data_IF_982152975474
#
_entry.id   IF_982152975474
#
_cell.length_a   1.000
_cell.length_b   1.000
_cell.length_c   1.000
_cell.angle_alpha   90.00
_cell.angle_beta   90.00
_cell.angle_gamma   90.00
#
_symmetry.space_group_name_H-M   'P 1'
#
loop_
_entity.id
_entity.type
_entity.pdbx_description
1 polymer ?
#
# COMPACT_ATOMS: atom_id res chain seq x y z
N UNK A 1 -15.83 1.48 -0.16
CA UNK A 1 -14.36 0.01 0.36
C UNK A 1 -14.06 1.30 0.75
N UNK A 2 -13.73 0.86 2.22
CA UNK A 2 -12.88 1.73 2.62
C UNK A 2 -11.12 1.00 3.23
N UNK A 3 -9.96 1.02 2.49
CA UNK A 3 -8.81 0.63 2.27
C UNK A 3 -7.72 1.41 2.83
N UNK A 4 -7.26 0.97 3.82
CA UNK A 4 -6.24 1.22 4.72
C UNK A 4 -5.04 0.70 3.93
N UNK A 5 -4.14 2.01 4.15
CA UNK A 5 -2.54 1.98 4.01
C UNK A 5 -2.30 1.15 4.97
N UNK A 6 -1.83 -0.02 5.39
CA UNK A 6 -1.50 -0.54 6.35
C UNK A 6 0.00 -0.81 6.25
N UNK A 7 1.25 -0.68 7.06
CA UNK A 7 2.34 -0.52 6.94
C UNK A 7 2.69 -2.18 6.90
N UNK A 8 3.70 -2.74 6.15
CA UNK A 8 4.75 -3.63 5.98
C UNK A 8 4.85 -4.50 7.02
N UNK A 9 5.16 -3.29 7.86
CA UNK A 9 5.61 -3.98 9.48
C UNK A 9 4.74 -4.70 10.26
N UNK A 10 2.72 -3.85 10.18
CA UNK A 10 2.35 -4.28 10.35
C UNK A 10 1.65 -5.75 10.85
N UNK A 11 2.55 -6.53 9.44
CA UNK A 11 2.06 -7.58 8.60
C UNK A 11 3.39 -8.40 9.19
N UNK A 12 3.14 -9.77 10.07
CA UNK A 12 4.20 -10.84 10.37
C UNK A 12 4.01 -11.60 9.15
N UNK A 13 4.09 -11.43 7.65
CA UNK A 13 4.11 -11.61 6.35
C UNK A 13 5.53 -12.41 6.26
N UNK A 14 5.54 -13.62 6.55
CA UNK A 14 6.77 -14.22 6.15
C UNK A 14 7.47 -14.05 4.86
N UNK A 15 7.58 -12.79 4.55
CA UNK A 15 8.21 -12.54 3.32
C UNK A 15 9.46 -13.08 3.05
N UNK A 16 9.59 -14.36 1.91
CA UNK A 16 11.07 -14.62 2.23
C UNK A 16 11.79 -13.30 1.87
N UNK A 17 13.00 -12.70 2.97
CA UNK A 17 13.67 -11.91 2.81
C UNK A 17 15.11 -12.22 1.76
N UNK A 18 14.78 -11.93 0.80
CA UNK A 18 16.19 -12.95 -0.09
C UNK A 18 17.17 -11.60 -0.46
N UNK A 19 17.11 -10.42 0.43
CA UNK A 19 17.67 -9.36 0.26
C UNK A 19 18.51 -9.31 1.66
N UNK A 20 19.81 -9.36 2.60
CA UNK A 20 20.10 -8.54 2.99
C UNK A 20 21.31 -7.46 2.65
N UNK A 21 20.11 -6.20 2.25
CA UNK A 21 20.20 -5.03 2.03
C UNK A 21 21.74 -4.62 3.07
N UNK A 22 22.57 -3.45 2.22
CA UNK A 22 23.95 -3.03 2.65
C UNK A 22 23.11 -2.50 4.76
N UNK A 23 23.56 -3.14 5.21
CA UNK A 23 22.92 -2.30 6.95
C UNK A 23 23.28 -1.42 7.56
N UNK A 24 23.34 -0.55 6.52
CA UNK A 24 23.37 1.14 6.39
C UNK A 24 22.76 2.32 5.68
N UNK A 25 22.16 1.31 5.08
CA UNK A 25 21.47 2.34 3.79
C UNK A 25 20.00 2.63 4.46
N UNK A 26 19.91 3.79 4.16
CA UNK A 26 18.45 4.51 4.87
C UNK A 26 17.29 4.84 3.57
N UNK A 27 16.12 4.74 3.94
CA UNK A 27 15.48 5.60 3.11
C UNK A 27 15.51 7.05 2.73
N UNK A 28 15.40 7.68 1.81
CA UNK A 28 15.86 9.50 1.38
C UNK A 28 14.80 10.15 1.75
N UNK A 29 14.53 10.27 2.87
CA UNK A 29 13.48 11.20 3.43
C UNK A 29 13.28 12.53 2.43
N UNK A 30 12.27 12.92 2.33
CA UNK A 30 11.47 14.26 1.28
C UNK A 30 10.52 15.50 2.41
N UNK A 31 9.73 14.15 3.26
CA UNK A 31 8.65 14.82 4.48
C UNK A 31 8.68 13.71 5.34
N UNK A 32 8.64 14.06 6.96
CA UNK A 32 8.69 13.13 8.18
C UNK A 32 6.70 13.24 8.39
N UNK A 33 6.54 14.46 8.08
CA UNK A 33 4.83 14.18 8.02
C UNK A 33 3.63 15.11 6.99
N UNK A 34 3.14 14.13 6.29
CA UNK A 34 2.92 12.79 6.02
C UNK A 34 4.91 12.48 5.50
N UNK A 35 5.05 11.16 6.00
CA UNK A 35 6.17 10.61 5.59
C UNK A 35 6.14 9.86 4.50
N UNK A 36 7.24 10.79 3.03
CA UNK A 36 7.24 10.77 2.01
C UNK A 36 9.21 10.43 2.05
N UNK A 37 9.53 9.05 1.71
CA UNK A 37 10.64 9.20 1.31
C UNK A 37 10.78 7.98 -0.24
N UNK A 38 11.97 8.41 -0.58
CA UNK A 38 12.69 7.39 -1.71
C UNK A 38 13.60 6.48 -1.26
N UNK A 39 13.70 5.37 -2.64
CA UNK A 39 14.62 4.35 -2.07
C UNK A 39 15.73 4.38 -2.44
N UNK A 40 17.09 4.27 -2.10
CA UNK A 40 17.91 4.82 -2.18
C UNK A 40 18.78 4.14 -3.71
N UNK A 41 19.49 4.64 -4.06
CA UNK A 41 19.84 4.49 -5.84
C UNK A 41 20.58 2.79 -5.35
N UNK A 42 21.00 2.84 -4.45
CA UNK A 42 21.76 1.62 -4.11
C UNK A 42 20.78 0.21 -4.13
N UNK A 43 19.77 0.47 -3.47
CA UNK A 43 18.59 -0.42 -3.30
C UNK A 43 18.20 -1.04 -4.77
N UNK A 44 17.93 0.20 -5.58
CA UNK A 44 17.06 -0.15 -7.08
C UNK A 44 18.24 -1.18 -7.82
N UNK A 45 19.62 -1.64 -7.25
CA UNK A 45 20.14 -2.54 -7.99
C UNK A 45 19.44 -4.00 -8.20
N UNK A 46 18.55 -3.78 -6.48
CA UNK A 46 18.19 -5.58 -6.72
C UNK A 46 17.06 -5.80 -7.24
N UNK A 47 16.34 -7.26 -7.63
CA UNK A 47 15.49 -7.21 -8.30
C UNK A 47 13.88 -7.22 -7.48
N UNK A 48 14.20 -7.45 -5.94
CA UNK A 48 13.38 -7.16 -5.00
C UNK A 48 13.75 -6.00 -4.13
N UNK A 49 13.31 -5.37 -3.82
CA UNK A 49 13.53 -3.96 -3.05
C UNK A 49 13.59 -4.28 -1.86
N UNK A 50 14.67 -3.82 -0.56
CA UNK A 50 14.26 -4.56 0.77
C UNK A 50 13.47 -3.79 1.04
N UNK A 51 12.39 -4.73 2.14
CA UNK A 51 11.24 -3.76 2.84
C UNK A 51 11.35 -2.48 3.52
N UNK A 52 12.17 -2.49 4.62
CA UNK A 52 12.93 -1.16 5.31
C UNK A 52 13.45 -0.13 4.04
N UNK A 53 13.60 -0.27 2.67
CA UNK A 53 13.84 0.75 1.62
C UNK A 53 12.95 0.94 0.37
N UNK A 54 11.59 0.11 1.17
CA UNK A 54 10.81 0.24 -0.25
C UNK A 54 10.10 1.90 -0.11
N UNK A 55 10.02 2.34 -0.96
CA UNK A 55 10.06 4.07 -1.17
C UNK A 55 8.00 4.26 -0.65
N UNK A 56 8.03 5.14 0.11
CA UNK A 56 6.58 5.55 1.15
C UNK A 56 6.67 7.28 0.27
N UNK A 57 5.16 7.19 0.03
CA UNK A 57 4.55 8.18 -0.80
C UNK A 57 3.10 8.27 0.17
N UNK A 58 3.03 8.62 1.42
CA UNK A 58 1.83 9.39 2.10
C UNK A 58 1.21 10.95 1.48
N UNK A 59 -0.39 10.81 1.14
CA UNK A 59 -0.42 12.21 0.90
C UNK A 59 -1.57 12.68 2.23
N UNK A 60 -2.12 12.02 3.52
CA UNK A 60 -2.46 11.72 4.32
C UNK A 60 -1.43 11.29 5.75
N UNK A 61 -1.59 12.06 7.41
CA UNK A 61 -0.83 11.24 7.96
C UNK A 61 -1.43 9.85 8.10
N UNK A 62 -1.12 8.74 8.48
CA UNK A 62 -1.50 6.97 8.91
C UNK A 62 -2.46 7.71 9.74
N UNK A 63 -3.42 6.77 9.61
CA UNK A 63 -4.57 6.66 10.76
C UNK A 63 -3.84 5.81 11.68
N UNK A 64 -4.13 6.17 13.04
CA UNK A 64 -3.71 5.65 14.25
C UNK A 64 -4.81 4.54 14.68
N UNK A 65 -4.66 3.27 14.61
CA UNK A 65 -5.10 2.14 14.66
C UNK A 65 -4.43 0.90 15.99
N UNK A 66 -4.94 0.74 17.11
CA UNK A 66 -5.01 0.40 18.31
C UNK A 66 -4.52 -1.28 17.57
N UNK A 67 -3.17 -1.94 17.64
CA UNK A 67 -3.09 -3.41 17.54
C UNK A 67 -4.07 -4.50 17.79
N UNK A 68 -4.76 -3.95 19.47
CA UNK A 68 -5.59 -5.03 19.78
C UNK A 68 -7.63 -4.65 18.75
N UNK A 69 -7.01 -3.90 17.91
CA UNK A 69 -8.65 -3.69 17.18
C UNK A 69 -8.55 -4.40 15.72
N UNK A 70 -7.25 -4.65 15.21
CA UNK A 70 -6.71 -4.90 13.88
C UNK A 70 -7.63 -5.73 13.29
N UNK A 71 -7.69 -6.86 13.92
CA UNK A 71 -8.74 -8.01 13.16
C UNK A 71 -10.20 -8.01 13.50
N UNK A 72 -10.76 -6.50 14.23
CA UNK A 72 -11.44 -6.28 13.99
C UNK A 72 -12.31 -5.50 13.11
N UNK A 73 -11.03 -4.86 12.37
CA UNK A 73 -11.47 -3.65 11.34
C UNK A 73 -12.36 -4.48 10.27
N UNK A 74 -13.47 -3.17 10.31
CA UNK A 74 -14.02 -3.90 8.69
C UNK A 74 -13.71 -3.02 7.53
N UNK A 75 -13.88 -3.81 6.53
CA UNK A 75 -13.79 -2.96 5.47
C UNK A 75 -15.63 -2.70 4.83
N UNK A 76 -16.09 -1.79 4.45
CA UNK A 76 -17.55 -1.69 4.57
C UNK A 76 -17.81 -1.93 2.53
N UNK A 77 -18.75 -2.98 2.26
CA UNK A 77 -19.23 -2.49 0.41
C UNK A 77 -20.69 -1.57 1.21
N UNK A 78 -20.78 -0.51 0.37
CA UNK A 78 -21.71 0.60 0.19
C UNK A 78 -22.18 1.06 -1.22
N UNK A 79 -23.35 0.43 -1.40
CA UNK A 79 -23.78 1.16 -3.06
C UNK A 79 -24.19 0.20 -3.51
N UNK A 80 -24.32 -1.07 -2.91
CA UNK A 80 -24.70 -2.42 -3.78
C UNK A 80 -26.16 -2.62 -2.91
N UNK A 81 -27.53 -2.56 -4.21
CA UNK A 81 -28.72 -2.02 -3.23
C UNK A 81 -29.37 -2.66 -2.35
N UNK A 82 -28.88 -3.84 -1.86
CA UNK A 82 -29.79 -4.79 -0.81
C UNK A 82 -28.91 -4.44 0.56
N UNK A 83 -27.64 -4.76 0.64
CA UNK A 83 -26.80 -5.41 1.70
C UNK A 83 -25.87 -4.48 1.57
N UNK A 84 -25.80 -3.95 2.64
CA UNK A 84 -24.33 -2.69 4.11
C UNK A 84 -23.29 -4.61 4.06
N UNK A 85 -22.72 -4.88 3.33
CA UNK A 85 -22.02 -6.11 3.24
C UNK A 85 -20.71 -5.78 4.10
N UNK A 86 -20.01 -6.07 5.20
CA UNK A 86 -18.82 -5.91 5.43
C UNK A 86 -18.09 -7.45 5.64
N UNK A 87 -16.63 -7.05 5.93
CA UNK A 87 -15.63 -8.60 5.77
C UNK A 87 -14.69 -7.32 7.18
N UNK A 88 -14.93 -8.40 7.97
CA UNK A 88 -13.30 -7.92 8.76
C UNK A 88 -12.44 -8.78 8.68
N UNK A 89 -10.90 -7.68 8.74
CA UNK A 89 -9.43 -8.01 8.40
C UNK A 89 -9.16 -9.72 8.69
N UNK A 90 -9.70 -10.17 10.25
CA UNK A 90 -9.47 -11.35 10.05
C UNK A 90 -10.37 -12.46 9.34
N UNK A 91 -11.20 -12.16 8.71
CA UNK A 91 -12.22 -13.13 8.00
C UNK A 91 -11.81 -12.94 6.69
N UNK A 92 -10.80 -11.62 6.08
CA UNK A 92 -10.22 -11.34 5.07
C UNK A 92 -9.23 -12.13 4.78
N UNK A 93 -7.95 -12.53 6.24
CA UNK A 93 -7.07 -12.82 5.88
C UNK A 93 -6.90 -14.63 6.06
N UNK A 94 -8.12 -15.66 6.19
CA UNK A 94 -8.72 -16.49 6.25
C UNK A 94 -9.47 -17.01 4.63
N UNK A 95 -9.12 -16.15 3.70
CA UNK A 95 -9.70 -15.95 2.19
C UNK A 95 -8.40 -16.74 1.73
N UNK A 96 -8.52 -17.14 0.21
CA UNK A 96 -7.49 -18.00 -0.31
C UNK A 96 -6.34 -16.88 -0.89
N UNK A 97 -5.04 -16.80 -0.68
CA UNK A 97 -4.14 -15.88 -1.22
C UNK A 97 -3.37 -16.08 -2.51
N UNK A 98 -3.19 -15.10 -2.57
CA UNK A 98 -1.95 -15.24 -4.09
C UNK A 98 -0.74 -14.61 -3.98
N UNK A 99 0.17 -14.63 -4.51
CA UNK A 99 1.34 -13.77 -4.30
C UNK A 99 2.13 -13.55 -5.68
N UNK A 100 2.54 -12.55 -5.99
CA UNK A 100 2.51 -11.60 -7.08
C UNK A 100 3.58 -10.99 -6.86
N UNK A 101 4.94 -10.66 -8.04
CA UNK A 101 5.91 -9.72 -8.16
C UNK A 101 5.34 -8.44 -8.84
N UNK A 102 5.24 -7.51 -7.72
CA UNK A 102 5.29 -6.27 -9.03
C UNK A 102 5.72 -5.11 -8.58
N UNK A 103 6.15 -4.27 -9.36
CA UNK A 103 6.98 -3.05 -9.21
C UNK A 103 5.90 -2.31 -9.15
N UNK A 104 6.18 -0.86 -8.04
CA UNK A 104 5.09 0.13 -7.75
C UNK A 104 5.59 1.05 -7.86
N UNK A 105 5.25 2.38 -8.63
CA UNK A 105 6.28 3.76 -9.21
C UNK A 105 4.93 4.75 -9.13
N UNK A 106 5.48 5.80 -8.26
CA UNK A 106 4.98 6.85 -8.34
C UNK A 106 5.03 7.79 -9.39
N UNK A 107 3.52 8.53 -9.50
CA UNK A 107 3.55 9.32 -11.10
C UNK A 107 4.57 10.46 -10.75
N UNK A 108 4.90 11.13 -9.59
CA UNK A 108 5.76 11.70 -9.45
C UNK A 108 7.35 11.58 -9.42
N UNK A 109 7.51 10.34 -9.60
CA UNK A 109 9.37 10.13 -10.00
C UNK A 109 9.76 10.57 -10.95
N UNK A 110 10.85 11.02 -10.26
CA UNK A 110 12.00 11.95 -11.57
C UNK A 110 11.55 13.32 -11.86
N UNK A 111 10.59 13.45 -10.85
CA UNK A 111 9.74 15.38 -10.53
C UNK A 111 10.82 16.25 -10.67
N UNK A 112 11.96 16.16 -9.79
CA UNK A 112 12.79 17.21 -9.46
C UNK A 112 13.44 17.44 -11.02
N UNK A 113 13.52 16.29 -11.74
CA UNK A 113 14.28 16.70 -13.06
C UNK A 113 13.36 17.85 -14.28
N UNK A 114 12.21 17.96 -13.55
CA UNK A 114 11.19 18.65 -14.73
C UNK A 114 11.42 20.17 -14.60
N UNK A 115 11.37 20.77 -15.89
CA UNK A 115 11.49 21.58 -16.18
C UNK A 115 10.33 22.34 -17.55
N UNK A 116 10.09 23.61 -16.68
CA UNK A 116 9.99 24.39 -15.51
C UNK A 116 9.86 23.74 -14.16
N UNK A 117 9.95 24.12 -12.94
CA UNK A 117 9.51 23.27 -11.77
C UNK A 117 8.25 23.13 -11.54
N UNK A 118 7.75 22.04 -11.65
CA UNK A 118 6.22 21.77 -10.91
C UNK A 118 6.00 21.44 -9.48
N UNK A 119 4.83 21.80 -9.05
CA UNK A 119 4.84 21.64 -7.53
C UNK A 119 4.42 20.10 -7.43
N UNK A 120 4.73 19.78 -5.92
CA UNK A 120 4.31 18.45 -5.46
C UNK A 120 5.74 17.84 -4.90
N UNK A 121 5.94 16.11 -4.58
CA UNK A 121 6.77 16.04 -3.86
C UNK A 121 8.37 15.87 -4.63
N UNK A 122 9.11 16.60 -4.56
CA UNK A 122 10.47 16.29 -5.46
C UNK A 122 11.21 15.02 -5.78
N UNK A 123 11.14 14.22 -5.86
CA UNK A 123 11.60 13.08 -6.00
C UNK A 123 12.22 12.96 -7.43
N UNK A 124 13.62 12.09 -7.01
CA UNK A 124 14.76 12.51 -8.04
C UNK A 124 13.93 10.65 -8.22
N UNK A 125 15.05 9.75 -8.56
CA UNK A 125 14.45 7.87 -9.67
C UNK A 125 13.86 6.99 -8.32
N UNK A 126 14.16 7.55 -7.34
CA UNK A 126 14.03 6.72 -6.27
C UNK A 126 12.32 6.25 -5.53
N UNK A 127 11.47 6.75 -6.53
CA UNK A 127 10.16 6.40 -6.06
C UNK A 127 8.89 5.18 -6.85
N UNK A 128 10.10 4.16 -6.96
CA UNK A 128 9.91 3.44 -6.88
C UNK A 128 10.50 2.13 -6.64
N UNK A 129 9.73 0.55 -6.68
CA UNK A 129 10.27 -0.29 -5.82
C UNK A 129 9.62 -1.27 -6.57
N UNK A 130 10.46 -2.67 -5.74
CA UNK A 130 9.55 -3.79 -6.25
C UNK A 130 9.80 -4.78 -5.40
N UNK A 131 7.91 -5.58 -4.82
CA UNK A 131 8.27 -6.78 -3.70
C UNK A 131 7.34 -7.71 -4.10
N UNK A 132 7.45 -8.54 -3.85
CA UNK A 132 6.66 -9.95 -3.33
C UNK A 132 5.27 -9.45 -2.93
N UNK A 133 4.40 -9.34 -3.47
CA UNK A 133 2.80 -9.10 -2.68
C UNK A 133 2.00 -10.27 -2.66
N UNK A 134 1.82 -10.30 -1.49
CA UNK A 134 0.63 -11.46 -1.17
C UNK A 134 -0.50 -11.10 -0.52
N UNK A 135 -1.91 -11.66 -0.70
CA UNK A 135 -2.85 -10.68 -0.36
C UNK A 135 -4.37 -11.68 -0.79
N UNK A 136 -5.59 -11.52 -1.04
CA UNK A 136 -6.57 -11.97 -1.34
C UNK A 136 -6.98 -10.84 -2.47
N UNK A 137 -7.05 -11.57 -3.66
CA UNK A 137 -7.88 -11.60 -4.71
C UNK A 137 -8.79 -10.65 -4.70
N UNK A 138 -9.12 -9.81 -5.39
CA UNK A 138 -10.08 -9.18 -5.08
C UNK A 138 -11.84 -9.59 -5.36
N UNK A 139 -11.41 -10.49 -6.31
CA UNK A 139 -12.78 -11.37 -6.92
C UNK A 139 -13.04 -12.23 -5.78
N UNK A 140 -12.37 -12.64 -5.08
CA UNK A 140 -12.30 -13.67 -3.70
C UNK A 140 -13.37 -12.92 -2.76
N UNK A 141 -13.07 -11.26 -2.62
CA UNK A 141 -13.56 -10.63 -1.44
C UNK A 141 -14.95 -10.25 -2.08
N UNK A 142 -14.97 -9.43 -3.41
CA UNK A 142 -16.62 -9.13 -3.95
C UNK A 142 -17.56 -10.52 -4.25
N UNK A 143 -16.87 -11.57 -4.17
CA UNK A 143 -17.77 -13.21 -4.40
C UNK A 143 -18.27 -13.38 -3.14
N UNK A 144 -17.61 -13.06 -1.43
CA UNK A 144 -17.41 -13.04 -0.76
C UNK A 144 -18.72 -12.40 0.05
N UNK A 145 -18.43 -11.15 -0.62
CA UNK A 145 -19.54 -9.89 -0.29
C UNK A 145 -20.67 -9.48 -1.37
N UNK A 146 -21.00 -11.13 -1.97
CA UNK A 146 -22.10 -11.44 -2.75
C UNK A 146 -22.60 -9.32 -3.49
N UNK A 147 -21.20 -9.37 -4.27
CA UNK A 147 -21.30 -7.78 -4.94
C UNK A 147 -22.52 -8.29 -5.94
N UNK A 148 -23.36 -7.37 -6.25
CA UNK A 148 -24.86 -7.53 -7.82
C UNK A 148 -23.61 -7.68 -8.73
N UNK A 149 -24.56 -8.61 -10.14
CA UNK A 149 -23.69 -8.48 -11.44
C UNK A 149 -23.99 -7.08 -11.69
N UNK A 150 -24.61 -6.00 -11.60
CA UNK A 150 -25.09 -4.92 -12.41
C UNK A 150 -24.06 -3.88 -11.97
N UNK A 151 -23.57 -4.15 -11.38
CA UNK A 151 -21.95 -3.19 -11.07
C UNK A 151 -20.81 -3.03 -11.73
N UNK A 152 -20.81 -1.97 -12.42
CA UNK A 152 -19.77 -1.51 -13.43
C UNK A 152 -18.74 -1.22 -13.03
N UNK A 153 -18.72 -0.40 -11.90
CA UNK A 153 -17.00 0.38 -11.32
C UNK A 153 -17.18 -0.38 -9.61
N UNK A 154 -15.91 0.11 -8.73
CA UNK A 154 -15.69 0.14 -7.58
C UNK A 154 -14.90 1.36 -6.78
N UNK A 155 -15.42 2.14 -6.25
CA UNK A 155 -14.64 3.50 -6.04
C UNK A 155 -14.21 2.58 -4.86
N UNK A 156 -12.46 3.09 -4.25
CA UNK A 156 -12.36 2.80 -3.37
C UNK A 156 -11.85 4.12 -2.39
N UNK A 157 -12.27 4.01 -0.93
CA UNK A 157 -12.03 4.80 0.23
C UNK A 157 -11.05 4.66 1.40
N UNK A 158 -9.74 5.47 1.26
CA UNK A 158 -9.47 4.81 2.43
C UNK A 158 -10.08 5.54 3.62
N UNK A 159 -9.12 5.28 5.13
CA UNK A 159 -9.40 5.53 6.10
C UNK A 159 -8.56 6.89 6.69
N UNK A 160 -7.90 7.21 5.65
CA UNK A 160 -7.08 8.31 5.80
C UNK A 160 -7.66 9.98 5.52
N UNK A 161 -7.74 10.81 6.17
CA UNK A 161 -8.44 11.95 5.89
C UNK A 161 -7.24 13.70 6.26
N UNK A 162 -7.71 14.72 5.31
CA UNK A 162 -6.72 15.52 5.53
C UNK A 162 -7.15 16.83 4.60
N UNK A 163 -6.40 17.81 4.91
CA UNK A 163 -6.94 19.07 3.93
C UNK A 163 -5.38 19.34 2.98
#
# INVERSE_FOLDING_TARGET
MYCKCIRAEDFDLNIHDQGTGPTKTKLKSLSQNPLVAETPESALLYSITPNPLYFQRNHFPLPSIPNSSLDDWNIVLDGSSDVNDQINLKDLKALPKTTLSVTTECAGNNRLDVSPPVSGNQFESGAVSSAYWTGTPLSAVLTKMNLSSDVVEILFEGADDGI
#
